data_IF_097106859699
#
_entry.id   IF_097106859699
#
_cell.length_a   1.000
_cell.length_b   1.000
_cell.length_c   1.000
_cell.angle_alpha   90.00
_cell.angle_beta   90.00
_cell.angle_gamma   90.00
#
_symmetry.space_group_name_H-M   'P 1'
#
loop_
_entity.id
_entity.type
_entity.pdbx_description
1 polymer ?
#
# COMPACT_ATOMS: atom_id res chain seq x y z
N UNK A 1 12.30 -36.05 4.57
CA UNK A 1 11.28 -35.89 3.63
C UNK A 1 10.42 -35.53 3.97
N UNK A 2 10.53 -34.27 3.32
CA UNK A 2 10.00 -33.11 3.48
C UNK A 2 10.40 -32.27 2.33
N UNK A 3 10.25 -32.65 0.65
CA UNK A 3 10.51 -31.72 -0.47
C UNK A 3 9.66 -30.22 -0.38
N UNK A 4 10.13 -29.51 0.11
CA UNK A 4 9.46 -28.10 -0.74
C UNK A 4 9.85 -27.76 -2.07
N UNK A 5 9.69 -29.12 -3.02
CA UNK A 5 8.98 -28.92 -4.31
C UNK A 5 7.74 -28.62 -4.97
N UNK A 6 7.51 -27.36 -4.44
CA UNK A 6 6.66 -27.03 -5.32
C UNK A 6 6.17 -25.19 -5.71
N UNK A 7 7.51 -25.25 -6.55
CA UNK A 7 7.46 -24.17 -7.71
C UNK A 7 6.20 -24.40 -8.47
N UNK A 8 5.75 -23.44 -9.34
CA UNK A 8 5.00 -23.75 -10.48
C UNK A 8 5.83 -24.32 -11.69
N UNK A 9 6.13 -25.27 -12.60
CA UNK A 9 6.89 -25.45 -13.40
C UNK A 9 6.53 -24.99 -14.49
N UNK A 10 5.40 -24.22 -14.80
CA UNK A 10 4.72 -23.53 -15.89
C UNK A 10 4.61 -22.29 -16.09
N UNK A 11 5.95 -21.32 -15.26
CA UNK A 11 6.15 -19.98 -15.17
C UNK A 11 6.73 -19.76 -16.48
N UNK A 12 7.90 -19.99 -16.95
CA UNK A 12 9.17 -20.25 -17.25
C UNK A 12 8.99 -19.18 -18.54
N UNK A 13 8.31 -19.65 -19.49
CA UNK A 13 7.70 -18.90 -20.42
C UNK A 13 7.37 -17.53 -20.44
N UNK A 14 6.46 -17.63 -19.20
CA UNK A 14 5.70 -16.43 -18.77
C UNK A 14 6.35 -15.06 -18.77
N UNK A 15 7.60 -15.97 -17.63
CA UNK A 15 8.66 -15.10 -17.04
C UNK A 15 9.74 -13.99 -18.18
N UNK A 16 9.73 -15.31 -19.01
CA UNK A 16 11.11 -14.66 -20.27
C UNK A 16 10.04 -13.56 -21.13
N UNK A 17 8.93 -13.76 -21.37
CA UNK A 17 7.90 -12.73 -22.18
C UNK A 17 8.43 -11.93 -21.33
N UNK A 18 7.81 -11.73 -20.08
CA UNK A 18 7.59 -10.69 -19.24
C UNK A 18 8.67 -9.95 -19.11
N UNK A 19 10.37 -10.88 -19.24
CA UNK A 19 11.44 -10.03 -19.43
C UNK A 19 11.77 -8.96 -20.15
N UNK A 20 11.29 -9.48 -21.30
CA UNK A 20 11.94 -8.92 -23.21
C UNK A 20 10.48 -7.92 -22.89
N UNK A 21 9.29 -8.12 -22.43
CA UNK A 21 8.77 -6.40 -22.86
C UNK A 21 9.09 -5.72 -21.68
N UNK A 22 9.61 -5.81 -20.32
CA UNK A 22 10.53 -5.48 -19.60
C UNK A 22 11.85 -4.01 -20.06
N UNK A 23 12.85 -5.01 -20.66
CA UNK A 23 13.60 -4.52 -21.46
C UNK A 23 13.16 -3.91 -22.25
N UNK A 24 12.56 -4.06 -23.72
CA UNK A 24 11.38 -3.22 -24.38
C UNK A 24 10.78 -1.70 -23.82
N UNK A 25 10.46 -1.86 -22.55
CA UNK A 25 9.92 -0.86 -22.19
C UNK A 25 10.87 0.08 -21.47
N UNK A 26 11.62 -0.52 -20.83
CA UNK A 26 13.30 0.30 -20.20
C UNK A 26 14.10 0.95 -21.66
N UNK A 27 14.35 0.03 -22.21
CA UNK A 27 14.58 0.62 -23.96
C UNK A 27 14.22 2.57 -24.12
N UNK A 28 13.19 2.13 -24.42
CA UNK A 28 11.78 2.76 -25.24
C UNK A 28 11.95 4.31 -23.79
N UNK A 29 12.35 4.18 -23.06
CA UNK A 29 12.33 5.48 -21.74
C UNK A 29 13.74 5.90 -21.08
N UNK A 30 14.78 4.59 -22.06
CA UNK A 30 16.11 5.32 -22.00
C UNK A 30 16.71 5.17 -20.50
N UNK A 31 15.58 4.18 -19.71
CA UNK A 31 15.95 3.94 -18.47
C UNK A 31 16.98 2.30 -18.37
N UNK A 32 17.24 1.52 -16.59
CA UNK A 32 17.54 0.69 -16.71
C UNK A 32 16.03 -0.03 -16.26
N UNK A 33 16.15 -1.51 -16.46
CA UNK A 33 15.07 -2.16 -16.51
C UNK A 33 14.65 -2.12 -15.25
N UNK A 34 16.04 -2.08 -14.19
CA UNK A 34 15.48 -2.05 -12.50
C UNK A 34 14.43 -0.75 -12.14
N UNK A 35 15.04 0.12 -13.19
CA UNK A 35 14.24 1.09 -13.36
C UNK A 35 12.99 1.55 -13.52
N UNK A 36 12.66 0.97 -14.50
CA UNK A 36 11.49 0.51 -15.58
C UNK A 36 10.39 -0.04 -14.17
N UNK A 37 11.27 -0.95 -13.42
CA UNK A 37 10.41 -1.86 -12.51
C UNK A 37 9.65 -0.99 -11.44
N UNK A 38 11.03 -0.51 -10.90
CA UNK A 38 10.47 0.74 -9.84
C UNK A 38 9.07 1.65 -10.15
N UNK A 39 9.40 1.97 -11.28
CA UNK A 39 8.20 3.19 -12.04
C UNK A 39 7.12 2.15 -12.28
N UNK A 40 6.78 1.34 -12.57
CA UNK A 40 5.89 0.89 -12.70
C UNK A 40 5.47 0.62 -11.57
N UNK A 41 5.75 -0.47 -10.45
CA UNK A 41 5.65 -0.19 -9.19
C UNK A 41 4.50 0.72 -8.72
N UNK A 42 5.54 2.10 -8.65
CA UNK A 42 5.45 3.06 -8.14
C UNK A 42 3.83 3.69 -8.61
N UNK A 43 3.58 3.38 -9.72
CA UNK A 43 2.43 3.60 -10.61
C UNK A 43 1.29 2.76 -10.22
N UNK A 44 1.48 1.92 -10.39
CA UNK A 44 0.70 0.69 -9.80
C UNK A 44 -0.01 0.72 -8.11
N UNK A 45 0.72 1.64 -7.23
CA UNK A 45 0.43 1.52 -5.60
C UNK A 45 0.53 2.96 -5.68
N UNK A 46 0.62 4.02 -6.72
CA UNK A 46 0.02 5.02 -6.29
C UNK A 46 -1.11 5.30 -5.75
N UNK A 47 -0.98 5.60 -4.76
CA UNK A 47 -2.77 6.24 -3.83
C UNK A 47 -3.70 7.29 -4.70
N UNK A 48 -4.60 7.64 -4.79
CA UNK A 48 -5.33 8.42 -5.63
C UNK A 48 -5.05 9.86 -4.95
N UNK A 49 -5.02 10.33 -6.65
CA UNK A 49 -4.62 12.23 -6.23
C UNK A 49 -5.21 12.66 -4.98
N UNK A 50 -6.32 12.57 -4.37
CA UNK A 50 -6.99 12.69 -3.07
C UNK A 50 -6.42 11.60 -1.98
N UNK A 51 -5.74 11.93 -0.96
CA UNK A 51 -5.54 11.64 0.01
C UNK A 51 -5.92 11.46 1.16
N UNK A 52 -6.62 10.25 1.62
CA UNK A 52 -7.52 9.94 2.88
C UNK A 52 -7.47 11.22 3.69
N UNK A 53 -5.94 11.41 4.19
CA UNK A 53 -5.35 12.20 5.12
C UNK A 53 -6.17 13.56 4.73
N UNK A 54 -5.68 14.24 3.75
CA UNK A 54 -5.95 15.52 3.59
C UNK A 54 -7.69 15.74 3.35
N UNK A 55 -8.56 14.54 2.70
CA UNK A 55 -10.06 14.59 2.71
C UNK A 55 -10.55 14.81 4.16
N UNK A 56 -9.90 13.53 5.23
CA UNK A 56 -10.02 14.02 6.87
C UNK A 56 -9.73 15.57 7.17
N UNK A 57 -8.65 16.10 7.22
CA UNK A 57 -8.35 18.00 7.32
C UNK A 57 -9.76 18.35 6.74
N UNK A 58 -9.53 18.17 5.23
CA UNK A 58 -10.46 19.31 4.70
C UNK A 58 -12.18 19.49 5.23
N UNK A 59 -12.58 18.08 5.07
CA UNK A 59 -13.78 17.20 5.54
C UNK A 59 -14.24 18.31 7.64
N UNK A 60 -13.34 17.38 8.30
CA UNK A 60 -13.26 17.50 9.80
C UNK A 60 -12.82 18.80 10.23
N UNK A 61 -11.34 19.37 9.91
CA UNK A 61 -11.11 20.59 10.85
C UNK A 61 -12.16 21.61 10.94
N UNK A 62 -12.94 22.09 9.64
CA UNK A 62 -13.91 23.24 10.02
C UNK A 62 -15.52 23.16 11.04
N UNK A 63 -15.60 21.71 11.53
CA UNK A 63 -16.07 21.54 12.97
C UNK A 63 -15.33 21.79 14.10
N UNK A 64 -14.38 22.25 14.13
CA UNK A 64 -13.06 22.30 15.52
C UNK A 64 -12.40 23.85 14.88
N UNK A 65 -13.09 24.72 14.11
CA UNK A 65 -12.59 26.01 13.75
C UNK A 65 -11.27 25.66 13.26
N UNK A 66 -10.42 24.82 12.73
CA UNK A 66 -9.03 24.74 12.45
C UNK A 66 -8.23 24.46 13.33
N UNK A 67 -9.07 24.22 14.85
CA UNK A 67 -7.68 23.65 15.62
C UNK A 67 -7.60 22.52 16.50
N UNK A 68 -6.85 22.33 17.14
CA UNK A 68 -6.48 20.79 17.51
C UNK A 68 -7.50 20.29 18.11
N UNK A 69 -8.15 18.87 18.01
CA UNK A 69 -8.79 18.22 18.50
C UNK A 69 -8.68 18.06 20.09
N UNK A 70 -9.35 18.54 21.15
CA UNK A 70 -9.09 18.27 22.36
C UNK A 70 -10.35 17.15 22.66
N UNK A 71 -9.66 15.72 22.78
CA UNK A 71 -10.28 14.89 22.95
C UNK A 71 -10.96 14.79 24.55
N UNK A 72 -12.04 14.50 25.09
CA UNK A 72 -12.35 14.14 26.50
C UNK A 72 -11.31 13.51 27.00
N UNK A 73 -11.45 13.58 28.45
CA UNK A 73 -10.45 12.50 29.18
C UNK A 73 -11.39 11.39 29.22
N UNK A 74 -11.12 9.55 29.10
CA UNK A 74 -11.07 8.65 29.13
C UNK A 74 -11.98 8.18 30.24
N UNK A 75 -13.30 7.94 30.70
CA UNK A 75 -13.68 7.48 31.42
C UNK A 75 -13.14 6.05 32.09
N UNK A 76 -12.62 5.41 32.87
CA UNK A 76 -12.22 4.65 33.31
C UNK A 76 -13.40 3.95 34.00
N UNK A 77 -14.14 3.42 33.53
CA UNK A 77 -15.38 2.40 34.05
C UNK A 77 -14.66 1.72 34.73
N UNK A 78 -15.46 1.37 36.18
CA UNK A 78 -15.07 0.05 37.14
C UNK A 78 -15.57 -1.17 36.67
N UNK A 79 -14.69 -2.06 37.05
CA UNK A 79 -14.65 -3.63 36.59
C UNK A 79 -16.15 -4.08 37.34
N UNK A 80 -16.73 -4.47 36.35
CA UNK A 80 -18.04 -5.76 36.36
C UNK A 80 -17.63 -6.36 37.98
N UNK A 81 -18.07 -6.56 38.72
CA UNK A 81 -17.84 -7.29 39.80
C UNK A 81 -18.86 -8.76 38.77
N UNK A 82 -17.94 -9.90 39.06
CA UNK A 82 -18.83 -11.09 38.65
C UNK A 82 -19.18 -12.16 40.14
N UNK A 83 -20.19 -12.44 40.00
CA UNK A 83 -20.37 -13.88 41.02
C UNK A 83 -19.96 -15.24 40.25
N UNK A 84 -19.14 -15.37 41.97
CA UNK A 84 -18.67 -16.81 42.02
C UNK A 84 -20.01 -17.93 41.41
#
# INVERSE_FOLDING_TARGET
PESFDLLPQDDSVATQELLERLRRQAAQHGISVQDEVRHILQQAVAAPEEKLGDLAVRLFSPAYDDNELVLPAREIPEPLEFPE
#
